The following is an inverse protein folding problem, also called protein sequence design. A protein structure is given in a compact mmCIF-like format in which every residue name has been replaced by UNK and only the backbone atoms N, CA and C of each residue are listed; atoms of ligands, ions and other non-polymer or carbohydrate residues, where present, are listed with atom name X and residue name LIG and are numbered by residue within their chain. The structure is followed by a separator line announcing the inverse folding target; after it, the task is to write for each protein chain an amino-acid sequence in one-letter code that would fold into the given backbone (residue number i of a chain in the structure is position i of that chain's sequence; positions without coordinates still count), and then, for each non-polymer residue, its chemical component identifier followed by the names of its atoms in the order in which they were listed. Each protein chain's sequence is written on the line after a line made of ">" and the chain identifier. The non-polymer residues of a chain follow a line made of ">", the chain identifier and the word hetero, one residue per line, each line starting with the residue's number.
data_IF_847340480712
#
_entry.id   IF_847340480712
#
_cell.length_a   1.000
_cell.length_b   1.000
_cell.length_c   1.000
_cell.angle_alpha   90.00
_cell.angle_beta   90.00
_cell.angle_gamma   90.00
#
_symmetry.space_group_name_H-M   'P 1'
#
loop_
_entity.id
_entity.type
_entity.pdbx_description
1 polymer ?
#
# COMPACT_ATOMS: atom_id res chain seq x y z
N UNK A 1 12.83 -8.58 -23.90
CA UNK A 1 13.20 -9.93 -23.67
C UNK A 1 12.55 -10.29 -22.68
N UNK A 2 12.57 -9.74 -21.16
CA UNK A 2 11.74 -9.71 -19.98
C UNK A 2 10.55 -10.12 -20.26
N UNK A 3 9.74 -8.97 -20.42
CA UNK A 3 8.22 -9.00 -20.42
C UNK A 3 7.75 -10.12 -21.47
N UNK A 4 8.03 -10.12 -22.35
CA UNK A 4 8.12 -11.34 -23.67
C UNK A 4 7.98 -12.96 -22.66
N UNK A 5 9.28 -12.76 -21.86
CA UNK A 5 9.39 -14.07 -21.56
C UNK A 5 8.26 -14.18 -20.11
N UNK A 6 7.86 -13.15 -19.40
CA UNK A 6 6.39 -13.24 -18.41
C UNK A 6 5.47 -13.72 -18.99
N UNK A 7 5.13 -13.05 -19.91
CA UNK A 7 3.79 -12.99 -20.88
C UNK A 7 3.79 -14.70 -21.41
N UNK A 8 4.72 -15.19 -21.66
CA UNK A 8 4.87 -16.45 -21.98
C UNK A 8 4.70 -17.44 -21.39
N UNK A 9 5.27 -17.39 -19.93
CA UNK A 9 5.60 -18.06 -18.65
C UNK A 9 4.63 -18.23 -17.55
N UNK A 10 4.06 -16.76 -17.68
CA UNK A 10 3.03 -16.34 -16.53
C UNK A 10 1.63 -16.05 -17.08
N UNK A 11 0.89 -16.77 -17.45
CA UNK A 11 -0.17 -16.70 -18.28
C UNK A 11 -1.22 -15.63 -17.35
N UNK A 12 -1.17 -15.57 -16.34
CA UNK A 12 -2.01 -14.38 -15.57
C UNK A 12 -1.42 -13.35 -15.58
N UNK A 13 -0.04 -13.10 -15.54
CA UNK A 13 0.74 -11.84 -16.28
C UNK A 13 0.49 -11.18 -17.91
N UNK A 14 0.35 -12.33 -18.78
CA UNK A 14 -0.16 -11.73 -19.94
C UNK A 14 -1.87 -11.29 -20.11
N UNK A 15 -2.41 -11.79 -19.18
CA UNK A 15 -3.92 -11.39 -19.21
C UNK A 15 -4.16 -9.88 -18.64
N UNK A 16 -3.15 -9.43 -18.05
CA UNK A 16 -3.17 -8.09 -17.55
C UNK A 16 -2.89 -6.85 -18.42
N UNK A 17 -3.76 -5.83 -18.61
CA UNK A 17 -3.70 -4.75 -19.11
C UNK A 17 -2.49 -4.06 -18.71
N UNK A 18 -1.22 -3.55 -19.52
CA UNK A 18 0.07 -3.17 -19.64
C UNK A 18 -0.18 -2.35 -18.76
N UNK A 19 -0.75 -1.32 -18.26
CA UNK A 19 -0.81 -0.80 -17.46
C UNK A 19 -0.67 -0.80 -15.56
N UNK A 20 -2.10 -1.81 -15.90
CA UNK A 20 -2.02 -2.37 -14.81
C UNK A 20 -0.45 -3.33 -14.55
N UNK A 21 0.00 -4.46 -15.09
CA UNK A 21 1.65 -4.56 -14.88
C UNK A 21 2.72 -3.70 -14.59
N UNK A 22 2.92 -2.67 -15.60
CA UNK A 22 3.52 -1.64 -15.06
C UNK A 22 3.29 -1.24 -14.01
N UNK A 23 2.41 -0.42 -13.50
CA UNK A 23 1.57 -0.38 -11.68
C UNK A 23 2.22 -1.52 -10.83
N UNK A 24 2.12 -2.58 -11.00
CA UNK A 24 2.86 -3.76 -9.98
C UNK A 24 3.96 -3.78 -10.35
N UNK A 25 4.92 -3.67 -11.44
CA UNK A 25 6.39 -3.99 -11.16
C UNK A 25 7.17 -2.61 -10.18
N UNK A 26 6.34 -0.88 -10.91
CA UNK A 26 6.95 -0.39 -9.78
C UNK A 26 6.60 -0.26 -8.84
N UNK A 27 5.51 -0.74 -8.16
CA UNK A 27 5.28 -1.43 -6.79
C UNK A 27 6.19 -1.99 -6.07
N UNK A 28 5.92 -3.34 -6.71
CA UNK A 28 7.56 -4.18 -5.95
C UNK A 28 9.14 -3.10 -6.16
N UNK A 29 9.02 -2.47 -6.87
CA UNK A 29 10.59 -2.08 -6.83
C UNK A 29 10.29 -1.08 -5.95
N UNK A 30 9.32 0.03 -5.71
CA UNK A 30 9.30 1.17 -4.71
C UNK A 30 9.03 0.56 -3.52
N UNK A 31 8.55 -0.34 -3.17
CA UNK A 31 8.42 -1.35 -1.97
C UNK A 31 9.88 -1.95 -1.69
N UNK A 32 10.80 -2.54 -2.92
CA UNK A 32 12.14 -2.81 -2.16
C UNK A 32 12.47 -1.46 -1.56
N UNK A 33 12.49 -0.47 -2.53
CA UNK A 33 13.18 1.04 -2.09
C UNK A 33 12.90 1.46 -0.86
N UNK A 34 11.53 1.50 -0.27
CA UNK A 34 11.10 1.96 0.93
C UNK A 34 11.71 0.97 2.02
N UNK A 35 11.62 -0.17 1.90
CA UNK A 35 12.31 -1.15 3.07
C UNK A 35 13.40 -1.39 3.00
N UNK A 36 14.49 -1.04 2.25
CA UNK A 36 16.06 -0.51 2.77
C UNK A 36 16.11 0.39 2.71
N UNK A 37 15.62 1.59 2.43
CA UNK A 37 16.25 2.70 3.00
C UNK A 37 15.44 3.58 4.01
N UNK A 38 14.03 2.84 4.24
CA UNK A 38 12.99 3.72 5.44
C UNK A 38 13.26 2.15 6.88
N UNK A 39 12.95 1.18 6.18
CA UNK A 39 12.77 -0.31 7.28
C UNK A 39 14.18 -0.76 7.30
N UNK A 40 15.09 -0.77 6.90
CA UNK A 40 16.27 -1.26 7.40
C UNK A 40 16.68 -2.78 6.57
N UNK A 41 15.87 -2.68 5.54
CA UNK A 41 15.37 -4.07 4.88
C UNK A 41 14.96 -5.32 5.93
N UNK A 42 13.89 -4.63 6.67
CA UNK A 42 13.34 -5.98 7.80
C UNK A 42 11.90 -5.27 7.70
N UNK A 43 11.06 -5.03 6.79
CA UNK A 43 9.82 -4.32 7.18
C UNK A 43 8.45 -5.13 7.80
N UNK A 44 7.92 -4.67 8.95
CA UNK A 44 7.13 -5.48 10.00
C UNK A 44 6.15 -4.47 10.43
N UNK A 45 4.64 -4.72 10.83
CA UNK A 45 3.70 -4.07 10.82
C UNK A 45 4.25 -3.19 12.21
N UNK A 46 4.66 -3.68 12.94
CA UNK A 46 5.37 -3.05 14.53
C UNK A 46 5.98 -2.18 14.20
N UNK A 47 7.17 -1.95 13.57
CA UNK A 47 8.21 -1.12 12.70
C UNK A 47 7.15 -0.08 12.38
N UNK A 48 6.71 -0.55 10.78
CA UNK A 48 5.50 0.96 10.76
C UNK A 48 4.97 1.82 11.73
N UNK A 49 4.62 1.34 12.25
CA UNK A 49 3.63 1.70 13.51
C UNK A 49 4.99 2.84 14.31
N UNK A 50 6.23 2.05 14.76
CA UNK A 50 6.87 2.83 15.44
C UNK A 50 7.65 3.74 14.71
N UNK A 51 7.31 3.96 13.31
CA UNK A 51 8.17 5.02 11.99
C UNK A 51 6.94 6.17 12.25
N UNK A 52 5.63 5.33 12.02
CA UNK A 52 4.50 6.76 11.79
C UNK A 52 4.81 7.56 13.40
N UNK A 53 4.84 6.78 14.61
CA UNK A 53 5.17 7.83 16.00
C UNK A 53 6.24 8.21 15.80
N UNK A 54 7.77 8.27 15.25
CA UNK A 54 8.79 8.51 14.99
C UNK A 54 8.36 10.25 14.81
N UNK A 55 7.73 9.95 12.91
CA UNK A 55 7.88 10.96 12.10
C UNK A 55 6.45 11.80 12.91
N UNK A 56 5.49 11.61 13.64
CA UNK A 56 4.22 12.06 14.07
C UNK A 56 5.27 13.23 15.16
N UNK A 57 6.09 12.79 16.05
CA UNK A 57 6.65 13.12 17.12
C UNK A 57 7.29 14.44 16.43
N UNK A 58 8.24 14.05 15.34
CA UNK A 58 9.12 15.31 14.81
C UNK A 58 8.60 16.26 13.87
N UNK A 59 6.90 15.98 13.68
CA UNK A 59 5.99 16.85 13.12
C UNK A 59 6.24 16.75 11.49
N UNK A 60 6.77 15.70 11.10
CA UNK A 60 7.29 15.48 9.44
C UNK A 60 6.52 14.63 8.99
N UNK A 61 4.85 13.88 9.53
CA UNK A 61 4.26 13.11 9.10
C UNK A 61 3.54 13.96 7.64
N UNK A 62 3.51 15.18 7.30
CA UNK A 62 3.00 15.42 6.20
C UNK A 62 1.51 14.77 5.83
N UNK A 63 0.82 14.47 6.25
CA UNK A 63 -0.44 13.43 5.92
C UNK A 63 -1.26 14.33 5.30
N UNK A 64 -1.32 15.77 4.80
CA UNK A 64 -1.83 16.53 4.16
C UNK A 64 -1.99 15.99 2.54
N UNK A 65 -0.36 15.71 2.34
CA UNK A 65 -0.12 15.13 1.18
C UNK A 65 -0.64 13.91 0.59
N UNK A 66 -1.21 13.03 1.61
CA UNK A 66 -1.62 12.25 1.07
C UNK A 66 -3.66 11.99 1.30
N UNK A 67 -4.34 13.53 1.04
CA UNK A 67 -5.69 13.51 0.91
C UNK A 67 -6.19 12.56 -0.16
N UNK A 68 -5.68 12.26 -1.26
CA UNK A 68 -6.29 11.65 -2.50
C UNK A 68 -6.21 9.76 -2.21
N UNK A 69 -5.23 9.69 -1.76
CA UNK A 69 -4.61 7.96 -1.67
C UNK A 69 -5.73 7.64 -0.27
N UNK A 70 -6.11 8.61 0.56
CA UNK A 70 -7.01 8.57 1.44
C UNK A 70 -8.20 8.27 1.50
N UNK A 71 -9.13 9.16 0.35
CA UNK A 71 -9.88 9.27 -0.19
C UNK A 71 -10.29 8.65 -1.18
N UNK A 72 -9.47 8.11 -1.85
CA UNK A 72 -9.34 6.78 -2.66
C UNK A 72 -9.90 5.06 -1.90
N UNK A 73 -8.68 4.99 -0.88
CA UNK A 73 -8.58 4.02 0.25
C UNK A 73 -10.57 3.72 0.72
N UNK A 74 -10.62 4.71 1.52
CA UNK A 74 -12.24 5.23 1.84
C UNK A 74 -13.60 4.62 1.31
N UNK A 75 -12.96 5.54 -0.16
CA UNK A 75 -14.39 5.12 -1.07
C UNK A 75 -14.24 3.39 -0.82
N UNK A 76 -12.93 2.43 -1.31
CA UNK A 76 -12.55 1.54 -1.32
C UNK A 76 -12.89 0.56 -0.66
N UNK A 77 -12.60 0.60 0.19
CA UNK A 77 -13.05 0.08 1.71
C UNK A 77 -14.08 0.45 2.61
N UNK A 78 -14.83 1.36 3.13
CA UNK A 78 -15.92 1.79 3.05
C UNK A 78 -16.73 3.02 2.61
N UNK A 79 -17.85 2.25 1.97
CA UNK A 79 -19.01 2.86 0.93
C UNK A 79 -20.27 2.52 1.89
N UNK A 80 -20.91 3.37 1.81
CA UNK A 80 -22.29 3.62 2.56
C UNK A 80 -23.49 3.37 3.46
N UNK A 81 -22.09 3.61 4.34
CA UNK A 81 -22.16 3.66 5.72
C UNK A 81 -21.72 2.33 5.96
N UNK A 82 -21.18 1.13 5.15
CA UNK A 82 -20.52 -0.11 5.54
C UNK A 82 -19.20 -0.51 5.02
N UNK A 83 -18.06 -1.49 5.62
CA UNK A 83 -17.53 -1.48 5.18
C UNK A 83 -17.86 -2.75 3.80
N UNK A 84 -17.38 -2.49 2.40
CA UNK A 84 -17.43 -3.39 1.40
C UNK A 84 -16.90 -3.89 1.34
N UNK A 85 -16.98 -5.61 0.69
CA UNK A 85 -16.59 -6.73 0.13
C UNK A 85 -14.99 -6.96 -0.06
N UNK A 86 -14.59 -5.51 -0.02
CA UNK A 86 -13.19 -5.69 -0.69
C UNK A 86 -11.96 -5.49 0.92
N UNK A 87 -12.29 -5.14 1.92
CA UNK A 87 -11.79 -5.19 3.02
C UNK A 87 -11.88 -6.29 3.88
N UNK A 88 -12.60 -7.04 4.09
CA UNK A 88 -12.36 -8.21 4.23
C UNK A 88 -10.74 -9.33 3.52
N UNK A 89 -10.84 -8.88 2.23
CA UNK A 89 -9.38 -9.13 1.15
C UNK A 89 -8.16 -8.73 1.49
N UNK A 90 -8.53 -7.71 2.45
CA UNK A 90 -7.18 -6.92 2.56
C UNK A 90 -6.17 -7.60 3.94
N UNK A 91 -6.87 -8.75 4.33
CA UNK A 91 -6.52 -9.94 5.52
C UNK A 91 -5.42 -9.40 6.29
N UNK A 92 -5.92 -8.07 7.06
CA UNK A 92 -5.25 -7.54 7.95
C UNK A 92 -5.23 -8.42 9.15
N UNK A 93 -3.78 -9.18 9.63
CA UNK A 93 -3.45 -10.06 11.25
C UNK A 93 -3.89 -8.79 12.09
N UNK A 94 -3.90 -9.21 13.66
CA UNK A 94 -3.87 -8.49 14.76
C UNK A 94 -3.12 -7.76 14.69
N UNK A 95 -1.85 -7.60 14.55
CA UNK A 95 -0.65 -6.87 14.48
C UNK A 95 -0.87 -5.77 13.53
N UNK A 96 -1.65 -5.87 12.38
CA UNK A 96 -1.70 -5.13 11.66
C UNK A 96 -2.88 -3.81 11.94
N UNK A 97 -2.97 -3.24 13.31
CA UNK A 97 -3.70 -2.08 13.93
C UNK A 97 -5.05 -2.44 13.36
N UNK A 98 -5.77 -3.84 13.19
CA UNK A 98 -7.32 -3.59 12.49
C UNK A 98 -8.47 -2.41 12.89
N UNK A 99 -8.14 -2.03 14.40
CA UNK A 99 -8.89 -1.16 15.11
C UNK A 99 -9.00 0.58 14.56
N UNK A 100 -7.31 0.96 14.48
CA UNK A 100 -7.15 2.18 14.00
C UNK A 100 -6.87 2.18 12.24
N UNK A 101 -7.11 1.00 11.49
CA UNK A 101 -7.36 0.86 10.16
C UNK A 101 -9.34 0.84 10.31
N UNK A 102 -9.93 0.61 10.49
CA UNK A 102 -11.77 1.13 10.56
C UNK A 102 -11.61 1.97 10.89
N UNK A 103 -10.77 2.70 12.02
CA UNK A 103 -11.48 4.03 12.71
C UNK A 103 -11.26 5.20 11.47
N UNK A 104 -10.10 4.76 10.50
CA UNK A 104 -9.48 5.73 9.77
C UNK A 104 -10.67 5.68 8.89
N UNK A 105 -10.47 4.93 8.11
CA UNK A 105 -11.50 4.54 7.03
C UNK A 105 -12.90 4.28 7.42
N UNK A 106 -13.69 4.34 8.18
CA UNK A 106 -14.93 5.08 8.53
C UNK A 106 -15.22 6.34 8.73
N UNK A 107 -14.19 7.19 9.12
CA UNK A 107 -14.27 8.45 9.05
C UNK A 107 -13.74 9.11 10.93
N UNK A 108 -14.44 7.99 11.47
CA UNK A 108 -14.20 8.10 13.24
C UNK A 108 -12.99 8.67 13.40
N UNK A 109 -11.86 8.33 13.03
CA UNK A 109 -10.47 8.99 13.36
C UNK A 109 -10.12 9.71 12.63
N UNK A 110 -9.62 10.79 12.06
CA UNK A 110 -8.80 11.44 11.97
C UNK A 110 -7.36 12.00 12.05
N UNK A 111 -6.90 11.42 12.74
CA UNK A 111 -5.97 11.49 13.59
C UNK A 111 -4.52 11.90 12.57
N UNK A 112 -3.43 12.75 12.09
CA UNK A 112 -2.79 12.15 11.46
C UNK A 112 -1.85 11.80 10.63
N UNK A 113 -1.54 11.05 12.53
CA UNK A 113 -0.80 9.95 11.90
C UNK A 113 -1.20 8.65 11.95
N UNK A 114 -2.53 8.34 12.77
CA UNK A 114 -3.07 6.94 11.83
C UNK A 114 -3.73 7.02 10.70
N UNK A 115 -3.83 8.19 10.29
CA UNK A 115 -4.39 8.43 8.96
C UNK A 115 -3.26 7.88 7.99
N UNK A 116 -1.93 8.29 7.98
CA UNK A 116 -0.58 7.60 7.76
C UNK A 116 -0.67 6.46 7.67
N UNK A 117 -0.50 5.69 9.10
CA UNK A 117 -0.19 4.49 9.98
C UNK A 117 -1.25 3.57 8.82
N UNK A 118 -2.53 4.40 8.83
CA UNK A 118 -3.66 3.02 7.64
C UNK A 118 -3.17 2.86 6.35
N UNK A 119 -2.80 4.07 5.54
CA UNK A 119 -1.97 3.67 4.47
C UNK A 119 -1.03 3.05 3.97
N UNK A 120 0.16 2.91 5.07
CA UNK A 120 1.50 2.31 5.10
C UNK A 120 0.51 0.65 5.33
N UNK A 121 -0.10 0.50 6.44
CA UNK A 121 -0.65 -0.92 6.74
C UNK A 121 -1.08 -1.81 5.27
N UNK A 122 -2.42 -0.22 4.65
CA UNK A 122 -2.94 -1.04 3.54
C UNK A 122 -1.21 -1.46 2.18
N UNK A 123 -0.94 -0.46 2.28
CA UNK A 123 0.52 -1.09 1.02
C UNK A 123 1.38 -1.93 1.65
N UNK A 124 1.48 -2.51 2.92
CA UNK A 124 2.30 -3.34 3.61
C UNK A 124 1.53 -4.58 3.23
N UNK A 125 -0.39 -5.03 3.81
CA UNK A 125 -0.77 -6.05 2.52
C UNK A 125 -1.03 -5.88 1.14
N UNK A 126 -0.92 -5.35 0.43
CA UNK A 126 -0.87 -5.38 -0.87
C UNK A 126 0.45 -6.10 -1.02
N UNK A 127 1.94 -5.24 -0.63
CA UNK A 127 3.17 -6.01 -0.94
C UNK A 127 2.96 -7.78 -0.16
N UNK A 128 2.39 -7.84 0.80
CA UNK A 128 2.10 -9.33 1.61
C UNK A 128 0.93 -10.43 0.78
N UNK A 129 0.05 -9.90 0.01
CA UNK A 129 -0.81 -10.30 -0.86
C UNK A 129 -0.69 -10.46 -2.00
N UNK A 130 0.26 -9.66 -2.66
CA UNK A 130 1.16 -9.62 -3.80
C UNK A 130 0.68 -11.15 -5.55
N UNK A 131 1.53 -11.71 -4.22
CA UNK A 131 1.60 -13.52 -4.84
C UNK A 131 1.21 -14.46 -4.22
N UNK A 132 0.42 -14.34 -3.34
CA UNK A 132 -0.20 -15.55 -2.24
C UNK A 132 -1.25 -16.25 -3.24
N UNK A 133 -0.73 -17.60 -3.33
CA UNK A 133 -1.80 -18.27 -4.01
C UNK A 133 -2.13 -18.87 -5.16
N UNK A 134 -2.48 -19.35 -6.00
CA UNK A 134 -2.65 -20.41 -7.30
C UNK A 134 -3.37 -19.41 -7.98
N UNK A 135 -4.28 -18.64 -7.65
CA UNK A 135 -5.02 -17.10 -8.45
C UNK A 135 -4.55 -15.72 -8.39
N UNK A 136 -3.08 -15.84 -7.99
CA UNK A 136 -2.81 -14.38 -8.02
C UNK A 136 -2.75 -13.26 -9.64
N UNK A 137 -2.88 -13.84 -10.57
CA UNK A 137 -3.23 -13.09 -11.77
C UNK A 137 -5.07 -12.63 -11.40
N UNK A 138 -5.71 -13.45 -11.25
CA UNK A 138 -7.36 -12.64 -11.36
C UNK A 138 -7.63 -11.87 -10.23
N UNK A 139 -6.44 -12.08 -9.19
CA UNK A 139 -6.99 -11.12 -8.23
C UNK A 139 -5.92 -9.70 -8.74
N UNK A 140 -5.17 -9.61 -9.32
CA UNK A 140 -4.62 -8.14 -10.14
C UNK A 140 -5.26 -7.62 -10.92
N UNK A 141 -6.40 -8.12 -11.50
CA UNK A 141 -7.40 -7.60 -12.53
C UNK A 141 -7.96 -6.50 -11.23
N UNK A 142 -8.58 -5.14 -12.04
CA UNK A 142 -8.89 -4.35 -11.45
C UNK A 142 -7.78 -3.67 -10.20
N UNK A 143 -6.91 -3.76 -10.22
CA UNK A 143 -5.44 -3.44 -8.87
C UNK A 143 -5.26 -2.37 -9.21
N UNK A 144 -5.38 -1.38 -11.01
CA UNK A 144 -4.23 -0.46 -11.52
C UNK A 144 -4.46 0.50 -10.68
N UNK A 145 -5.87 0.72 -10.06
CA UNK A 145 -6.17 1.97 -9.10
C UNK A 145 -5.51 1.92 -7.58
N UNK A 146 -5.31 0.26 -6.98
CA UNK A 146 -4.73 0.78 -5.80
C UNK A 146 -3.17 0.37 -5.84
N UNK A 147 -2.63 0.15 -7.40
CA UNK A 147 -1.31 -0.14 -7.33
C UNK A 147 -0.71 1.65 -7.32
N UNK A 148 -1.73 2.61 -8.59
CA UNK A 148 -1.26 4.06 -8.84
C UNK A 148 -0.94 4.39 -7.39
N UNK A 149 -2.29 4.13 -6.60
CA UNK A 149 -2.15 4.72 -4.94
C UNK A 149 -1.32 4.64 -4.24
N UNK A 150 -1.14 3.15 -4.09
CA UNK A 150 0.18 2.70 -3.43
C UNK A 150 1.67 3.65 -3.84
N UNK A 151 1.87 3.29 -5.36
CA UNK A 151 3.08 4.05 -5.48
C UNK A 151 3.01 5.35 -5.12
N UNK A 152 2.13 6.17 -5.51
CA UNK A 152 1.97 8.02 -4.87
C UNK A 152 2.76 7.84 -2.93
N UNK A 153 1.74 6.97 -2.39
CA UNK A 153 2.04 6.64 -1.08
C UNK A 153 3.67 6.55 -1.16
N UNK A 154 4.11 5.39 -1.35
CA UNK A 154 5.24 5.12 -1.35
C UNK A 154 6.58 6.13 -2.09
N UNK A 155 6.05 6.98 -3.16
CA UNK A 155 7.12 7.98 -3.49
C UNK A 155 7.07 9.12 -2.52
N UNK A 156 6.08 9.46 -1.78
CA UNK A 156 6.43 10.74 -1.37
C UNK A 156 6.96 10.17 -0.01
N UNK A 157 6.83 9.04 0.91
CA UNK A 157 7.68 8.71 1.98
C UNK A 157 9.28 8.75 1.41
N UNK A 158 9.70 8.33 0.23
CA UNK A 158 10.89 7.84 -0.06
C UNK A 158 11.43 9.35 -0.29
N UNK A 159 10.61 10.17 -1.16
CA UNK A 159 11.57 12.07 -0.64
C UNK A 159 11.07 12.46 0.43
N UNK A 160 10.37 12.20 1.04
CA UNK A 160 10.57 13.15 2.72
C UNK A 160 11.17 12.15 3.58
N UNK A 161 11.65 11.16 3.76
CA UNK A 161 12.30 10.17 4.53
C UNK A 161 13.23 9.13 4.42
N UNK A 162 13.89 8.82 2.38
CA UNK A 162 14.40 8.01 2.08
C UNK A 162 15.64 9.10 1.87
N UNK A 163 16.77 7.89 1.92
CA UNK A 163 18.00 8.53 1.59
C UNK A 163 18.72 9.10 0.13
N UNK A 164 17.77 9.70 -0.33
CA UNK A 164 17.75 9.45 -2.14
C UNK A 164 18.62 10.76 -2.33
N UNK A 165 20.17 10.11 -3.41
CA UNK A 165 20.73 10.81 -3.70
C UNK A 165 19.68 12.50 -4.21
N UNK A 166 20.69 13.38 -3.51
CA UNK A 166 20.09 14.87 -3.56
C UNK A 166 20.28 15.12 -5.03
#
# INVERSE_FOLDING_TARGET
>A
MTMQWLSAKAPGFQALPEEDRAAIVTFTFLWSLFESQIMGNFARADLICTKADEWSKAGTLDADQHTAELAYFRQRYFANGTFTHHFPHLNLRPTDQPAIVKSVLDGTNNDPRDRLLTLLMIVWRFRNNLFHGEKWAYQLQDQLSNFTHANSVLMRLLERHGQLAA
#
